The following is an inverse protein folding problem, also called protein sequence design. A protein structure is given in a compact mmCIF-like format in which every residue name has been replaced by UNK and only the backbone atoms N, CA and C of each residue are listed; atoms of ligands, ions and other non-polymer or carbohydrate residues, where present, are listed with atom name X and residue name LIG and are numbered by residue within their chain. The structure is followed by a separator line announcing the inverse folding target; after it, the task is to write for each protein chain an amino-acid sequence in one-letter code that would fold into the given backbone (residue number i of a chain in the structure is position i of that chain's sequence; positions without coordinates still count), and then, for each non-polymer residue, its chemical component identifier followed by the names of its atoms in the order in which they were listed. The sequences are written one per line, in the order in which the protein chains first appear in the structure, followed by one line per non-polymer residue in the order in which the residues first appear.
data_IF_880569684801
#
_entry.id   IF_880569684801
#
_cell.length_a   1.000
_cell.length_b   1.000
_cell.length_c   1.000
_cell.angle_alpha   90.00
_cell.angle_beta   90.00
_cell.angle_gamma   90.00
#
_symmetry.space_group_name_H-M   'P 1'
#
loop_
_entity.id
_entity.type
_entity.pdbx_description
1 polymer ?
#
# COMPACT_ATOMS: atom_id res chain seq x y z
N UNK A 1 -6.60 13.42 20.34
CA UNK A 1 -7.54 12.53 19.57
C UNK A 1 -7.21 11.69 18.67
N UNK A 2 -6.94 10.62 18.68
CA UNK A 2 -6.50 9.67 17.71
C UNK A 2 -7.02 9.67 16.41
N UNK A 3 -6.54 10.30 15.36
CA UNK A 3 -7.13 10.33 13.73
C UNK A 3 -7.42 8.85 13.54
N UNK A 4 -8.67 8.47 12.90
CA UNK A 4 -8.93 7.51 12.77
C UNK A 4 -8.03 6.89 11.26
N UNK A 5 -7.39 5.59 11.64
CA UNK A 5 -7.06 5.09 10.62
C UNK A 5 -7.50 5.25 8.78
N UNK A 6 -8.91 5.32 8.52
CA UNK A 6 -9.09 6.68 7.38
C UNK A 6 -9.11 7.21 7.10
N UNK A 7 -8.83 8.06 8.02
CA UNK A 7 -8.74 9.84 7.65
C UNK A 7 -7.13 9.78 7.53
N UNK A 8 -6.29 8.63 7.51
CA UNK A 8 -4.84 9.18 7.41
C UNK A 8 -4.28 9.10 5.83
N UNK A 9 -4.03 10.12 5.43
CA UNK A 9 -3.47 10.78 3.96
C UNK A 9 -2.00 10.69 4.22
N UNK A 10 -1.23 9.46 4.13
CA UNK A 10 0.24 9.44 3.63
C UNK A 10 0.40 9.75 1.56
N UNK A 11 2.04 10.64 1.79
CA UNK A 11 2.20 10.27 0.73
C UNK A 11 2.94 9.20 0.18
N UNK A 12 3.53 9.06 -1.31
CA UNK A 12 4.24 7.78 -1.68
C UNK A 12 4.92 7.21 -1.00
N UNK A 13 6.29 8.34 -0.92
CA UNK A 13 6.85 7.63 0.09
C UNK A 13 6.71 7.52 1.26
N UNK A 14 5.84 7.67 1.94
CA UNK A 14 5.43 7.40 3.50
C UNK A 14 4.81 6.14 2.98
N UNK A 15 4.16 5.32 2.42
CA UNK A 15 3.42 4.31 2.49
C UNK A 15 4.83 3.23 2.09
N UNK A 16 5.67 3.93 0.85
CA UNK A 16 6.67 2.69 0.69
C UNK A 16 6.94 2.59 1.85
N UNK A 17 7.72 3.47 2.81
CA UNK A 17 8.15 3.54 4.17
C UNK A 17 7.59 2.25 5.09
N UNK A 18 6.12 2.66 5.10
CA UNK A 18 4.97 1.78 5.82
C UNK A 18 5.07 0.19 5.49
N UNK A 19 5.40 0.33 4.21
CA UNK A 19 5.15 -1.21 3.81
C UNK A 19 6.62 -2.00 3.88
N UNK A 20 7.88 -1.59 3.78
CA UNK A 20 8.81 -1.68 4.15
C UNK A 20 8.93 -2.15 5.55
N UNK A 21 8.68 -1.40 6.35
CA UNK A 21 8.02 -1.73 8.06
C UNK A 21 7.27 -2.93 8.25
N UNK A 22 6.58 -2.77 7.20
CA UNK A 22 5.71 -4.36 7.33
C UNK A 22 6.68 -5.55 6.96
N UNK A 23 6.78 -5.05 6.23
CA UNK A 23 7.50 -6.37 5.72
C UNK A 23 9.15 -6.53 6.31
N UNK A 24 9.98 -6.09 7.14
CA UNK A 24 10.88 -6.18 7.47
C UNK A 24 10.43 -6.84 9.26
N UNK A 25 8.95 -5.95 9.33
CA UNK A 25 8.19 -6.50 10.42
C UNK A 25 9.01 -6.02 11.83
N UNK A 26 9.93 -4.78 11.91
CA UNK A 26 10.71 -3.66 13.30
C UNK A 26 11.44 -2.95 12.41
N UNK A 27 11.46 -2.07 13.27
CA UNK A 27 12.62 -0.82 12.71
C UNK A 27 13.56 0.16 14.09
N UNK A 28 15.02 0.15 13.96
CA UNK A 28 15.34 0.81 15.24
C UNK A 28 14.95 1.99 15.21
N UNK A 29 14.80 1.94 16.98
CA UNK A 29 14.53 3.37 17.65
C UNK A 29 15.43 4.16 17.13
N UNK A 30 16.34 4.18 17.44
CA UNK A 30 17.64 5.48 16.71
C UNK A 30 17.52 6.23 15.35
N UNK A 31 16.95 5.11 14.11
CA UNK A 31 17.18 5.08 13.10
C UNK A 31 15.69 6.00 12.88
N UNK A 32 14.67 5.69 13.40
CA UNK A 32 13.29 6.53 14.01
C UNK A 32 13.59 7.91 14.24
N UNK A 33 14.73 8.17 15.59
CA UNK A 33 15.20 9.28 16.01
C UNK A 33 16.02 10.27 15.05
N UNK A 34 16.85 9.38 14.50
CA UNK A 34 17.66 10.10 13.38
C UNK A 34 17.49 10.59 12.33
N UNK A 35 16.23 10.74 11.79
CA UNK A 35 16.01 11.06 10.69
C UNK A 35 14.49 10.76 10.85
N UNK A 36 14.08 12.43 10.04
CA UNK A 36 13.07 12.85 9.75
C UNK A 36 11.47 12.10 9.30
N UNK A 37 12.31 11.65 7.89
CA UNK A 37 11.45 10.81 7.37
C UNK A 37 10.46 10.10 8.35
N UNK A 38 10.97 9.63 9.62
CA UNK A 38 9.95 8.10 10.05
C UNK A 38 9.22 9.32 11.37
N UNK A 39 9.43 10.47 11.18
CA UNK A 39 8.43 11.01 12.57
C UNK A 39 6.95 10.81 12.42
N UNK A 40 6.70 11.07 11.21
CA UNK A 40 5.16 10.31 10.81
C UNK A 40 4.99 9.40 11.71
N UNK A 41 5.67 8.30 11.70
CA UNK A 41 5.49 6.83 12.09
C UNK A 41 5.14 7.40 13.76
N UNK A 42 5.69 8.09 14.62
CA UNK A 42 5.55 8.55 15.92
C UNK A 42 4.05 9.49 15.84
N UNK A 43 4.01 9.99 15.03
CA UNK A 43 2.96 11.43 15.25
C UNK A 43 1.72 10.79 14.69
N UNK A 44 1.16 9.72 14.08
CA UNK A 44 0.22 8.64 14.28
C UNK A 44 0.05 7.95 14.86
N UNK A 45 0.84 7.52 15.59
CA UNK A 45 1.00 6.03 16.27
C UNK A 45 1.10 5.07 15.62
N UNK A 46 1.69 4.54 14.88
CA UNK A 46 1.88 3.73 13.58
C UNK A 46 2.88 2.91 14.37
N UNK A 47 3.82 3.16 15.16
CA UNK A 47 4.61 1.52 15.93
C UNK A 47 4.29 1.82 17.58
N UNK A 48 4.62 0.38 17.50
CA UNK A 48 4.78 0.43 19.10
C UNK A 48 6.18 -0.22 19.87
N UNK A 49 6.20 -0.04 20.74
CA UNK A 49 7.30 -0.47 21.36
C UNK A 49 7.19 -2.14 21.32
N UNK A 50 8.39 -2.46 21.06
CA UNK A 50 8.78 -4.23 21.22
C UNK A 50 8.92 -4.59 22.44
N UNK A 51 7.86 -5.69 23.34
CA UNK A 51 8.22 -5.93 24.68
C UNK A 51 9.15 -6.62 24.71
N UNK A 52 10.16 -7.24 23.74
CA UNK A 52 11.21 -8.07 24.03
C UNK A 52 12.28 -7.60 23.59
N UNK A 53 12.21 -6.19 23.31
CA UNK A 53 13.52 -5.96 22.44
C UNK A 53 13.33 -4.16 22.61
N UNK A 54 13.54 -3.72 23.50
CA UNK A 54 13.45 -2.27 23.75
C UNK A 54 14.70 -1.27 22.86
N UNK A 55 15.31 -1.78 21.70
CA UNK A 55 16.11 -0.84 20.65
C UNK A 55 15.59 -1.12 19.76
N UNK A 56 14.24 -2.01 19.23
CA UNK A 56 13.45 -1.47 17.92
C UNK A 56 11.96 -1.00 18.73
N UNK A 57 11.28 -0.86 17.34
CA UNK A 57 9.54 -0.30 17.28
C UNK A 57 8.90 -1.54 16.09
N UNK A 58 7.66 -2.11 16.70
CA UNK A 58 7.20 -2.92 15.85
C UNK A 58 6.09 -2.21 15.12
N UNK A 59 5.84 -2.94 13.67
CA UNK A 59 4.34 -1.72 13.42
C UNK A 59 3.33 -2.24 14.35
N UNK A 60 2.53 -0.85 14.47
CA UNK A 60 1.15 -1.09 15.39
C UNK A 60 0.11 -1.81 14.21
N UNK A 61 -1.13 -2.26 15.00
CA UNK A 61 -2.11 -2.70 14.68
C UNK A 61 -2.60 -1.69 13.51
N UNK A 62 -2.92 -0.33 13.98
CA UNK A 62 -3.21 1.00 12.97
C UNK A 62 -2.66 1.04 11.93
N UNK A 63 -1.23 0.13 11.58
CA UNK A 63 -0.37 0.57 10.54
C UNK A 63 -0.68 -0.29 9.35
N UNK A 64 -1.22 -1.76 10.20
CA UNK A 64 -1.29 -2.89 9.35
C UNK A 64 -2.82 -2.90 8.89
N UNK A 65 -3.79 -2.19 9.88
CA UNK A 65 -5.30 -1.71 9.48
C UNK A 65 -5.17 -1.12 8.12
N UNK A 66 -4.44 0.15 8.31
CA UNK A 66 -4.10 1.37 7.22
C UNK A 66 -4.13 0.44 5.19
N UNK A 67 -2.75 -0.27 6.11
CA UNK A 67 -1.97 -0.78 4.65
C UNK A 67 -3.09 -1.82 4.25
N UNK A 68 -3.71 -2.90 4.82
CA UNK A 68 -5.30 -3.47 4.58
C UNK A 68 -6.35 -2.72 3.76
N UNK A 69 -6.79 -1.57 4.51
CA UNK A 69 -7.41 -0.93 3.99
C UNK A 69 -6.79 -0.37 2.67
N UNK A 70 -6.14 0.39 2.63
CA UNK A 70 -5.72 0.93 1.09
C UNK A 70 -5.08 -0.19 -0.08
N UNK A 71 -4.79 -1.40 0.69
CA UNK A 71 -4.48 -2.25 -0.46
C UNK A 71 -5.74 -2.49 -1.16
N UNK A 72 -6.90 -2.53 -0.30
CA UNK A 72 -8.55 -3.24 -0.35
C UNK A 72 -9.09 -2.17 -1.87
N UNK A 73 -8.87 -0.74 -1.31
CA UNK A 73 -9.68 0.32 -1.65
C UNK A 73 -8.73 0.56 -2.86
N UNK A 74 -7.33 0.38 -3.33
CA UNK A 74 -6.59 -0.01 -4.62
C UNK A 74 -7.38 -0.78 -5.53
N UNK A 75 -7.23 -2.48 -5.10
CA UNK A 75 -7.63 -2.95 -5.37
C UNK A 75 -9.34 -2.85 -6.24
N UNK A 76 -10.46 -2.12 -5.08
CA UNK A 76 -11.73 -1.75 -5.35
C UNK A 76 -11.81 -0.71 -6.78
N UNK A 77 -10.87 0.39 -6.59
CA UNK A 77 -10.55 1.33 -7.85
C UNK A 77 -10.68 0.87 -9.18
N UNK A 78 -9.27 -0.05 -8.91
CA UNK A 78 -8.44 -0.55 -10.57
C UNK A 78 -8.55 -1.35 -11.06
N UNK A 79 -9.48 -2.70 -10.07
CA UNK A 79 -10.40 -3.49 -10.27
C UNK A 79 -11.18 -3.06 -12.17
N UNK A 80 -11.90 -2.68 -12.07
CA UNK A 80 -12.94 -2.46 -12.86
C UNK A 80 -12.01 -1.83 -14.21
N UNK A 81 -11.12 -0.74 -14.27
CA UNK A 81 -10.57 -0.54 -15.21
C UNK A 81 -9.93 -1.68 -16.00
N UNK A 82 -9.06 -2.27 -15.13
CA UNK A 82 -8.13 -3.41 -15.91
C UNK A 82 -8.85 -4.51 -16.31
N UNK A 83 -10.26 -4.81 -16.12
CA UNK A 83 -10.89 -5.54 -16.64
C UNK A 83 -11.58 -4.96 -18.07
N UNK A 84 -11.86 -3.57 -17.70
CA UNK A 84 -12.52 -3.23 -19.10
C UNK A 84 -11.54 -2.83 -20.18
N UNK A 85 -10.10 -2.98 -19.65
CA UNK A 85 -8.90 -2.09 -20.83
C UNK A 85 -8.66 -4.21 -21.26
N UNK A 86 -8.62 -5.41 -20.64
CA UNK A 86 -8.35 -6.10 -21.16
C UNK A 86 -9.61 -6.86 -22.17
N UNK A 87 -11.34 -6.25 -21.79
CA UNK A 87 -12.32 -6.98 -22.23
C UNK A 87 -11.90 -5.84 -23.80
N UNK A 88 -11.85 -4.73 -23.83
CA UNK A 88 -11.24 -3.62 -25.09
C UNK A 88 -9.89 -4.38 -25.83
N UNK A 89 -9.14 -4.78 -25.53
CA UNK A 89 -7.78 -5.58 -26.07
C UNK A 89 -8.55 -6.62 -26.80
N UNK A 90 -9.42 -7.65 -26.02
CA UNK A 90 -10.24 -8.81 -26.35
C UNK A 90 -10.49 -8.64 -27.85
N UNK A 91 -11.81 -7.34 -27.51
CA UNK A 91 -12.34 -7.10 -28.50
C UNK A 91 -11.44 -6.64 -29.77
N UNK A 92 -10.50 -6.27 -29.81
CA UNK A 92 -9.95 -5.42 -31.11
C UNK A 92 -9.16 -6.71 -31.69
N UNK A 93 -8.58 -7.26 -30.87
CA UNK A 93 -7.79 -8.98 -31.62
C UNK A 93 -8.87 -9.69 -31.83
N UNK A 94 -10.19 -10.11 -31.37
CA UNK A 94 -11.20 -10.44 -32.01
C UNK A 94 -11.79 -9.75 -33.59
N UNK A 95 -11.87 -8.93 -33.34
CA UNK A 95 -12.14 -8.32 -34.92
C UNK A 95 -10.96 -8.47 -36.07
N UNK A 96 -9.60 -8.01 -35.68
CA UNK A 96 -8.66 -8.46 -36.08
C UNK A 96 -8.78 -9.82 -36.87
N UNK A 97 -8.57 -10.71 -36.14
CA UNK A 97 -8.81 -11.82 -36.35
C UNK A 97 -10.19 -12.25 -37.37
N UNK A 98 -11.17 -11.82 -37.19
CA UNK A 98 -12.04 -12.26 -37.82
C UNK A 98 -11.94 -11.69 -39.33
N UNK A 99 -11.50 -10.26 -39.37
CA UNK A 99 -11.14 -9.25 -40.64
C UNK A 99 -10.18 -10.15 -41.53
N UNK A 100 -9.41 -10.84 -40.58
CA UNK A 100 -8.11 -11.54 -41.29
C UNK A 100 -8.50 -12.73 -42.16
N UNK A 101 -9.68 -13.18 -41.16
CA UNK A 101 -10.48 -14.58 -41.84
C UNK A 101 -11.02 -14.62 -42.76
N UNK A 102 -11.57 -13.46 -43.07
CA UNK A 102 -12.54 -13.23 -44.38
C UNK A 102 -12.10 -12.85 -45.53
N UNK A 103 -11.09 -12.35 -45.26
CA UNK A 103 -10.26 -11.95 -46.68
C UNK A 103 -9.70 -13.27 -47.59
N UNK A 104 -9.58 -14.69 -46.51
CA UNK A 104 -8.93 -15.38 -47.51
C UNK A 104 -10.39 -16.56 -47.57
#
# INVERSE_FOLDING_TARGET
MSTPFKDLEFSFKQVRILRKLKDDGCISKELVRSNPKYSFLQKYNLIDNDPERYDIYRPSDKALMYLRYRRKDLFRTWYPHVVSSLAFIASIASLIINILSSVH
#
